data_IF_804084916533
#
_entry.id   IF_804084916533
#
_cell.length_a   1.000
_cell.length_b   1.000
_cell.length_c   1.000
_cell.angle_alpha   90.00
_cell.angle_beta   90.00
_cell.angle_gamma   90.00
#
_symmetry.space_group_name_H-M   'P 1'
#
loop_
_entity.id
_entity.type
_entity.pdbx_description
1 polymer ?
#
# COMPACT_ATOMS: atom_id res chain seq x y z
N UNK A 1 24.24 -23.99 18.18
CA UNK A 1 24.84 -22.57 19.54
C UNK A 1 25.08 -21.53 19.15
N UNK A 2 25.63 -21.61 17.84
CA UNK A 2 25.44 -20.25 17.38
C UNK A 2 24.29 -19.38 17.20
N UNK A 3 23.27 -19.57 16.86
CA UNK A 3 21.78 -18.70 16.81
C UNK A 3 21.83 -18.46 17.81
N UNK A 4 21.79 -18.99 19.18
CA UNK A 4 21.80 -18.18 20.68
C UNK A 4 22.82 -17.19 20.61
N UNK A 5 23.83 -16.56 20.31
CA UNK A 5 25.10 -15.54 20.38
C UNK A 5 24.30 -14.76 19.09
N UNK A 6 24.33 -15.11 18.35
CA UNK A 6 23.75 -14.14 16.81
C UNK A 6 22.58 -13.05 17.66
N UNK A 7 21.80 -14.09 18.62
CA UNK A 7 19.94 -13.25 18.96
C UNK A 7 20.62 -12.82 20.42
N UNK A 8 21.47 -12.86 21.09
CA UNK A 8 22.10 -12.26 21.98
C UNK A 8 23.08 -10.72 21.44
N UNK A 9 23.71 -11.14 20.68
CA UNK A 9 23.99 -9.87 20.19
C UNK A 9 23.01 -8.87 19.60
N UNK A 10 22.13 -9.34 18.61
CA UNK A 10 21.21 -8.65 18.35
C UNK A 10 20.31 -7.79 19.47
N UNK A 11 20.20 -8.61 19.99
CA UNK A 11 19.56 -7.96 21.48
C UNK A 11 20.31 -6.59 22.17
N UNK A 12 21.51 -7.18 22.28
CA UNK A 12 22.48 -6.03 22.95
C UNK A 12 22.41 -5.04 21.94
N UNK A 13 22.81 -4.87 20.71
CA UNK A 13 22.75 -3.75 19.67
C UNK A 13 21.54 -3.23 19.89
N UNK A 14 20.21 -3.20 20.17
CA UNK A 14 19.29 -2.74 19.87
C UNK A 14 18.39 -3.15 21.14
N UNK A 15 18.77 -2.24 22.44
CA UNK A 15 17.88 -2.97 23.38
C UNK A 15 16.71 -1.77 23.57
N UNK A 16 16.47 -0.86 22.55
CA UNK A 16 15.78 0.01 22.41
C UNK A 16 14.56 -0.37 21.49
N UNK A 17 14.91 -1.49 20.92
CA UNK A 17 13.62 -2.07 19.74
C UNK A 17 12.48 -2.12 20.64
N UNK A 18 11.70 -1.61 20.75
CA UNK A 18 10.57 -1.25 21.21
C UNK A 18 9.35 -1.93 19.65
N UNK A 19 9.30 -2.88 19.18
CA UNK A 19 8.46 -3.09 18.43
C UNK A 19 7.42 -2.05 18.43
N UNK A 20 7.46 -0.99 17.43
CA UNK A 20 6.57 0.01 17.16
C UNK A 20 5.38 -0.72 16.09
N UNK A 21 4.70 -1.23 17.39
CA UNK A 21 3.63 -2.17 16.60
C UNK A 21 2.94 -0.57 16.17
N UNK A 22 2.31 -0.30 14.55
CA UNK A 22 2.31 0.90 13.98
C UNK A 22 0.58 1.06 14.27
N UNK A 23 0.58 1.92 15.82
CA UNK A 23 -0.83 2.13 16.17
C UNK A 23 -1.04 3.93 14.99
N UNK A 24 -1.58 3.86 13.90
CA UNK A 24 -1.87 4.80 13.17
C UNK A 24 -3.44 4.62 13.22
N UNK A 25 -3.81 5.29 14.08
CA UNK A 25 -5.68 5.60 13.68
C UNK A 25 -5.91 6.00 12.05
N UNK A 26 -5.97 4.96 11.19
CA UNK A 26 -5.76 5.29 9.74
C UNK A 26 -7.67 5.44 9.77
N UNK A 27 -7.84 6.68 9.70
CA UNK A 27 -8.76 7.37 9.25
C UNK A 27 -8.95 6.63 7.84
N UNK A 28 -10.04 6.19 7.78
CA UNK A 28 -9.98 4.80 6.44
C UNK A 28 -10.93 5.84 5.22
N UNK A 29 -10.14 7.04 5.00
CA UNK A 29 -10.06 7.43 3.72
C UNK A 29 -9.49 6.49 2.80
N UNK A 30 -11.07 5.79 2.19
CA UNK A 30 -10.65 5.17 0.80
C UNK A 30 -10.04 5.80 -0.25
N UNK A 31 -9.77 5.08 -1.60
CA UNK A 31 -9.34 5.72 -2.40
C UNK A 31 -10.42 6.83 -3.08
N UNK A 32 -10.00 8.39 -3.53
CA UNK A 32 -10.89 8.63 -4.10
C UNK A 32 -12.00 8.47 -5.04
N UNK A 33 -13.48 8.97 -5.12
CA UNK A 33 -14.24 8.10 -6.53
C UNK A 33 -13.58 8.08 -7.90
N UNK A 34 -12.66 9.09 -7.94
CA UNK A 34 -12.24 9.43 -9.56
C UNK A 34 -10.98 8.06 -9.61
N UNK A 35 -9.98 8.08 -8.37
CA UNK A 35 -9.35 6.52 -8.64
C UNK A 35 -10.16 5.11 -9.31
N UNK A 36 -11.15 5.10 -8.17
CA UNK A 36 -12.17 3.90 -7.69
C UNK A 36 -12.54 4.17 -9.56
N UNK A 37 -13.12 5.40 -9.93
CA UNK A 37 -13.73 5.23 -11.42
C UNK A 37 -12.71 4.42 -12.59
N UNK A 38 -11.45 4.87 -12.33
CA UNK A 38 -10.20 4.65 -13.09
C UNK A 38 -9.66 3.26 -13.22
N UNK A 39 -9.88 2.66 -11.75
CA UNK A 39 -9.79 0.98 -11.57
C UNK A 39 -10.60 -0.05 -11.98
N UNK A 40 -11.65 0.90 -12.76
CA UNK A 40 -12.62 0.03 -13.66
C UNK A 40 -13.93 -0.35 -12.65
N UNK A 41 -13.93 0.61 -11.71
CA UNK A 41 -15.43 0.65 -11.02
C UNK A 41 -15.01 -0.13 -9.82
N UNK A 42 -15.67 -0.27 -8.53
CA UNK A 42 -15.70 -0.57 -7.17
C UNK A 42 -15.89 -1.90 -7.44
N UNK A 43 -17.09 -2.81 -8.73
CA UNK A 43 -17.27 -4.13 -8.06
C UNK A 43 -15.60 -4.62 -8.76
N UNK A 44 -14.07 -4.17 -9.28
CA UNK A 44 -13.60 -4.37 -9.70
C UNK A 44 -12.21 -4.36 -7.95
N UNK A 45 -12.56 -3.70 -7.62
CA UNK A 45 -11.97 -3.43 -6.40
C UNK A 45 -12.12 -4.57 -5.52
N UNK A 46 -10.91 -5.23 -5.07
CA UNK A 46 -11.25 -6.58 -3.72
C UNK A 46 -10.99 -5.91 -2.60
N UNK A 47 -9.84 -5.19 -2.88
CA UNK A 47 -9.35 -4.59 -1.09
C UNK A 47 -8.39 -3.38 -1.65
N UNK A 48 -8.21 -2.60 -1.18
CA UNK A 48 -7.33 -1.42 -0.74
C UNK A 48 -6.59 -1.03 0.77
N UNK A 49 -5.19 -0.93 0.98
CA UNK A 49 -4.62 -0.59 2.05
C UNK A 49 -3.68 0.16 1.85
N UNK A 50 -3.31 1.85 2.27
CA UNK A 50 -2.16 2.73 2.71
C UNK A 50 -1.44 1.50 3.06
N UNK A 51 -0.03 1.51 2.34
CA UNK A 51 0.96 0.76 2.29
C UNK A 51 2.41 1.76 2.79
N UNK A 52 2.15 2.77 2.50
CA UNK A 52 3.61 4.11 2.80
C UNK A 52 2.78 5.32 2.89
N UNK A 53 3.14 6.21 3.10
CA UNK A 53 2.34 7.62 3.04
C UNK A 53 1.77 8.20 2.52
N UNK A 54 2.55 7.70 0.95
CA UNK A 54 2.20 7.96 -0.52
C UNK A 54 1.75 6.85 -1.03
N UNK A 55 1.76 5.72 -0.60
CA UNK A 55 1.00 4.60 -1.72
C UNK A 55 0.27 3.91 -1.50
N UNK A 56 -0.87 3.69 -1.97
CA UNK A 56 -1.82 2.66 -2.32
C UNK A 56 -1.59 1.44 -2.73
N UNK A 57 -1.96 0.60 -1.56
CA UNK A 57 -1.87 -0.92 -2.50
C UNK A 57 -3.17 -1.17 -2.71
N UNK A 58 -3.90 -1.43 -4.12
CA UNK A 58 -5.21 -2.25 -3.86
C UNK A 58 -5.03 -3.50 -4.76
N UNK A 59 -5.93 -4.28 -4.24
CA UNK A 59 -6.12 -5.57 -5.13
C UNK A 59 -7.23 -5.85 -5.89
N UNK A 60 -7.75 -6.19 -7.32
CA UNK A 60 -8.37 -5.89 -8.51
C UNK A 60 -8.82 -7.53 -8.98
N UNK A 61 -9.99 -7.70 -9.56
CA UNK A 61 -10.62 -8.86 -9.90
C UNK A 61 -9.83 -8.78 -12.10
N UNK A 62 -9.86 -7.59 -12.31
CA UNK A 62 -9.50 -7.58 -13.24
C UNK A 62 -8.46 -6.19 -13.57
N UNK A 63 -6.86 -6.59 -14.33
CA UNK A 63 -6.02 -5.80 -14.24
C UNK A 63 -6.49 -5.05 -15.55
N UNK A 64 -7.05 -5.71 -16.86
CA UNK A 64 -7.24 -4.80 -18.19
C UNK A 64 -8.30 -3.79 -17.95
N UNK A 65 -8.84 -3.29 -16.82
CA UNK A 65 -10.14 -2.68 -16.22
C UNK A 65 -9.45 -1.31 -16.48
N UNK A 66 -7.91 -1.48 -15.64
CA UNK A 66 -7.43 -0.01 -15.56
C UNK A 66 -7.70 1.09 -16.56
N UNK A 67 -7.45 1.98 -16.64
CA UNK A 67 -7.73 3.79 -17.39
C UNK A 67 -6.38 4.22 -16.87
N UNK A 68 -4.93 4.08 -17.23
CA UNK A 68 -4.00 4.55 -17.04
C UNK A 68 -4.17 6.55 -16.97
N UNK A 69 -5.08 6.58 -18.15
CA UNK A 69 -5.18 8.20 -18.14
C UNK A 69 -6.06 8.46 -16.94
N UNK A 70 -7.00 7.97 -16.80
CA UNK A 70 -8.16 7.96 -15.91
C UNK A 70 -7.07 8.17 -14.33
N UNK A 71 -6.56 7.59 -14.06
CA UNK A 71 -5.87 7.32 -12.70
C UNK A 71 -4.65 8.75 -12.74
N UNK A 72 -4.32 8.83 -14.15
CA UNK A 72 -3.16 10.29 -13.90
C UNK A 72 -4.00 11.36 -13.77
N UNK A 73 -5.17 11.32 -14.20
CA UNK A 73 -6.16 13.17 -14.39
C UNK A 73 -6.58 12.98 -12.68
N UNK A 74 -6.59 11.75 -12.27
CA UNK A 74 -6.93 11.77 -10.72
C UNK A 74 -5.97 12.17 -9.46
N UNK A 75 -4.92 11.90 -10.61
CA UNK A 75 -3.74 12.70 -9.42
C UNK A 75 -2.74 11.69 -8.67
N UNK A 76 -2.36 10.46 -9.58
CA UNK A 76 -1.60 8.74 -9.22
C UNK A 76 -0.54 9.43 -10.26
N UNK A 77 0.59 9.82 -9.65
CA UNK A 77 1.59 9.78 -10.08
C UNK A 77 2.67 8.77 -10.66
N UNK A 78 2.05 7.27 -10.19
CA UNK A 78 2.83 6.57 -10.71
C UNK A 78 1.70 5.04 -10.40
N UNK A 79 2.00 4.28 -11.35
CA UNK A 79 1.12 2.99 -10.91
C UNK A 79 2.34 1.56 -11.70
N UNK A 80 2.40 0.75 -10.39
CA UNK A 80 3.30 -0.94 -10.55
C UNK A 80 2.32 -1.76 -10.47
N UNK A 81 2.66 -2.79 -11.22
CA UNK A 81 1.46 -3.93 -11.74
C UNK A 81 2.20 -4.78 -11.31
N UNK A 82 1.92 -5.88 -9.84
CA UNK A 82 2.47 -6.62 -9.25
C UNK A 82 1.35 -7.98 -9.57
N UNK A 83 1.71 -9.04 -9.40
CA UNK A 83 1.14 -10.53 -9.78
C UNK A 83 -0.19 -10.45 -9.26
N UNK A 84 -0.99 -11.41 -9.30
CA UNK A 84 -2.04 -11.81 -8.68
C UNK A 84 -3.30 -10.61 -8.45
N UNK A 85 -3.14 -9.77 -9.25
CA UNK A 85 -3.98 -8.66 -9.63
C UNK A 85 -3.45 -7.18 -8.74
N UNK A 86 -2.19 -7.45 -7.69
CA UNK A 86 -1.70 -6.51 -6.90
C UNK A 86 -1.37 -5.34 -7.92
N UNK A 87 -1.54 -4.07 -7.14
CA UNK A 87 -1.03 -2.78 -7.98
C UNK A 87 -0.90 -1.83 -6.91
N UNK A 88 0.56 -0.69 -7.01
CA UNK A 88 0.72 -0.15 -5.95
C UNK A 88 0.30 1.52 -6.80
N UNK A 89 -0.50 2.35 -6.48
CA UNK A 89 -0.37 3.18 -6.92
C UNK A 89 0.64 4.68 -6.13
N UNK A 90 1.02 5.28 -6.54
CA UNK A 90 1.43 6.36 -5.98
C UNK A 90 0.38 8.21 -6.52
N UNK A 91 -0.40 7.85 -5.00
CA UNK A 91 -1.56 8.75 -4.85
C UNK A 91 -1.03 10.38 -4.20
N UNK A 92 0.23 10.59 -3.30
CA UNK A 92 0.83 12.07 -2.90
C UNK A 92 0.12 11.53 -1.28
N UNK A 93 0.61 12.87 -0.50
CA UNK A 93 -0.17 12.75 1.00
C UNK A 93 -1.22 13.36 0.72
N UNK A 94 -2.31 12.47 1.85
CA UNK A 94 -3.65 12.71 1.57
C UNK A 94 -3.88 13.47 2.71
N UNK A 95 -4.06 14.27 3.26
CA UNK A 95 -4.60 15.27 4.37
C UNK A 95 -5.79 15.26 4.63
#
# INVERSE_FOLDING_TARGET
MFDRLQQAFWKALTPDLIPEEPTLPASVQGPAPAIIAALGGADNLKSHQPVALTRLRVELRDMARIDRTGLSAAGVTGVMMLDNGVVHLITGLQG
#
